data_IF_866330915253
#
_entry.id   IF_866330915253
#
_cell.length_a   1.000
_cell.length_b   1.000
_cell.length_c   1.000
_cell.angle_alpha   90.00
_cell.angle_beta   90.00
_cell.angle_gamma   90.00
#
_symmetry.space_group_name_H-M   'P 1'
#
loop_
_entity.id
_entity.type
_entity.pdbx_description
1 polymer ?
#
# COMPACT_ATOMS: atom_id res chain seq x y z
N UNK A 1 -47.08 -0.35 -41.06
CA UNK A 1 -47.17 0.60 -39.62
C UNK A 1 -45.82 0.42 -38.69
N UNK A 2 -45.27 -0.54 -38.55
CA UNK A 2 -44.03 -1.23 -37.43
C UNK A 2 -42.96 -0.22 -37.42
N UNK A 3 -42.57 0.00 -38.78
CA UNK A 3 -41.66 0.66 -38.32
C UNK A 3 -41.18 1.96 -38.29
N UNK A 4 -42.54 2.89 -37.35
CA UNK A 4 -42.49 3.88 -37.09
C UNK A 4 -42.78 3.98 -35.72
N UNK A 5 -43.34 2.70 -34.92
CA UNK A 5 -43.52 2.37 -33.73
C UNK A 5 -41.96 2.07 -33.09
N UNK A 6 -41.45 1.33 -33.65
CA UNK A 6 -39.63 0.83 -33.63
C UNK A 6 -38.69 1.84 -32.93
N UNK A 7 -39.35 3.48 -33.74
CA UNK A 7 -38.34 4.44 -33.88
C UNK A 7 -38.59 4.93 -32.22
N UNK A 8 -39.61 4.60 -32.13
CA UNK A 8 -40.44 5.68 -31.07
C UNK A 8 -39.83 5.00 -29.69
N UNK A 9 -40.09 3.64 -29.63
CA UNK A 9 -38.90 2.40 -28.75
C UNK A 9 -37.86 2.71 -28.60
N UNK A 10 -36.81 2.83 -29.80
CA UNK A 10 -35.44 3.13 -29.33
C UNK A 10 -35.32 4.70 -28.69
N UNK A 11 -35.63 5.40 -29.28
CA UNK A 11 -35.78 7.03 -28.77
C UNK A 11 -36.44 6.86 -27.05
N UNK A 12 -37.27 6.00 -26.53
CA UNK A 12 -37.57 5.88 -25.56
C UNK A 12 -37.11 5.01 -24.33
N UNK A 13 -35.86 4.27 -25.27
CA UNK A 13 -34.90 3.84 -24.42
C UNK A 13 -33.84 4.38 -24.02
N UNK A 14 -33.08 5.08 -24.74
CA UNK A 14 -32.08 6.03 -25.26
C UNK A 14 -32.47 7.04 -24.06
N UNK A 15 -33.89 7.74 -24.18
CA UNK A 15 -34.37 8.86 -23.56
C UNK A 15 -34.00 8.07 -21.44
N UNK A 16 -34.50 6.68 -21.31
CA UNK A 16 -34.43 6.03 -20.17
C UNK A 16 -33.16 6.13 -19.87
N UNK A 17 -31.94 5.72 -20.61
CA UNK A 17 -30.70 6.11 -19.97
C UNK A 17 -29.89 7.13 -19.65
N UNK A 18 -30.68 8.25 -19.89
CA UNK A 18 -30.08 9.60 -19.47
C UNK A 18 -30.79 9.64 -18.01
N UNK A 19 -32.10 9.19 -17.81
CA UNK A 19 -32.68 9.25 -16.33
C UNK A 19 -31.75 8.76 -15.41
N UNK A 20 -30.62 7.42 -16.09
CA UNK A 20 -30.18 6.78 -14.57
C UNK A 20 -28.65 8.03 -14.37
N UNK A 21 -28.99 8.27 -13.71
CA UNK A 21 -27.90 9.54 -12.84
C UNK A 21 -27.26 8.71 -11.80
N UNK A 22 -26.59 7.54 -12.48
CA UNK A 22 -25.30 7.04 -12.06
C UNK A 22 -24.19 7.81 -12.14
N UNK A 23 -23.91 8.67 -11.07
CA UNK A 23 -22.23 9.67 -10.70
C UNK A 23 -21.11 8.77 -11.26
N UNK A 24 -21.04 8.65 -12.70
CA UNK A 24 -20.12 7.65 -13.11
C UNK A 24 -19.13 8.68 -13.31
N UNK A 25 -18.39 8.51 -11.96
CA UNK A 25 -17.13 9.00 -10.88
C UNK A 25 -15.62 8.34 -11.76
N UNK A 26 -15.82 8.83 -13.38
CA UNK A 26 -14.81 8.18 -14.16
C UNK A 26 -12.78 8.56 -13.32
N UNK A 27 -12.99 9.94 -12.57
CA UNK A 27 -12.00 9.92 -11.56
C UNK A 27 -11.66 8.33 -10.93
N UNK A 28 -12.30 7.34 -10.42
CA UNK A 28 -11.61 6.43 -9.85
C UNK A 28 -10.81 5.49 -11.00
N UNK A 29 -11.35 5.72 -12.51
CA UNK A 29 -10.56 5.07 -13.55
C UNK A 29 -9.19 5.48 -13.94
N UNK A 30 -8.92 7.01 -13.82
CA UNK A 30 -7.77 7.74 -13.77
C UNK A 30 -6.87 7.79 -12.84
N UNK A 31 -7.06 6.90 -11.68
CA UNK A 31 -6.15 7.07 -10.61
C UNK A 31 -4.80 6.68 -11.39
N UNK A 32 -3.58 7.07 -11.62
CA UNK A 32 -2.45 6.58 -11.70
C UNK A 32 -2.30 5.52 -10.76
N UNK A 33 -2.31 4.25 -10.90
CA UNK A 33 -1.59 3.47 -9.43
C UNK A 33 0.27 4.19 -9.71
N UNK A 34 0.04 5.17 -8.96
CA UNK A 34 1.32 4.94 -8.40
C UNK A 34 1.12 4.32 -7.80
N UNK A 35 1.89 2.88 -7.90
CA UNK A 35 2.39 2.09 -7.38
C UNK A 35 3.87 2.99 -6.06
N UNK A 36 2.98 3.27 -5.12
CA UNK A 36 3.61 3.57 -3.55
C UNK A 36 4.29 2.04 -3.33
N UNK A 37 5.56 2.17 -4.28
CA UNK A 37 6.72 1.99 -4.00
C UNK A 37 7.04 2.15 -2.40
N UNK A 38 6.28 1.82 -1.16
CA UNK A 38 6.40 1.63 0.02
C UNK A 38 7.83 2.32 0.08
N UNK A 39 7.75 3.55 0.48
CA UNK A 39 9.02 4.23 0.63
C UNK A 39 9.63 3.46 1.89
N UNK A 40 10.87 3.02 1.31
CA UNK A 40 11.80 2.02 2.11
C UNK A 40 12.52 2.84 2.90
N UNK A 41 12.98 3.15 4.19
CA UNK A 41 13.48 3.66 4.98
C UNK A 41 14.58 2.65 5.54
N UNK A 42 15.88 3.39 5.32
CA UNK A 42 17.34 2.89 5.62
C UNK A 42 17.38 2.99 6.80
N UNK A 43 17.61 1.79 7.71
CA UNK A 43 17.82 2.00 9.08
C UNK A 43 19.23 1.50 9.96
N UNK A 44 19.87 1.79 10.62
CA UNK A 44 20.24 0.94 12.09
C UNK A 44 19.11 0.42 12.71
N UNK A 45 19.31 -1.18 13.19
CA UNK A 45 18.14 -1.39 13.96
C UNK A 45 19.15 -1.69 15.42
N UNK A 46 19.06 -1.10 16.47
CA UNK A 46 19.65 -1.76 17.71
C UNK A 46 18.85 -2.58 18.20
N UNK A 47 19.49 -3.71 19.04
CA UNK A 47 18.22 -4.64 19.46
C UNK A 47 18.87 -4.84 21.20
N UNK A 48 18.19 -5.14 21.78
CA UNK A 48 18.18 -5.84 23.58
C UNK A 48 19.55 -6.04 23.60
N UNK A 49 20.21 -7.22 22.83
CA UNK A 49 21.45 -7.49 23.26
C UNK A 49 22.60 -7.50 22.64
N UNK A 50 22.52 -5.97 22.51
CA UNK A 50 23.49 -4.39 21.57
C UNK A 50 23.83 -5.39 19.82
N UNK A 51 23.12 -6.26 19.54
CA UNK A 51 23.48 -6.57 18.22
C UNK A 51 22.83 -5.37 17.84
N UNK A 52 23.44 -5.06 16.10
CA UNK A 52 23.20 -4.24 15.66
C UNK A 52 22.90 -4.72 13.74
N UNK A 53 21.81 -4.38 13.64
CA UNK A 53 21.41 -4.86 11.82
C UNK A 53 20.96 -3.59 11.01
N UNK A 54 21.82 -3.09 9.80
CA UNK A 54 21.33 -2.97 8.58
C UNK A 54 20.45 -2.92 7.62
N UNK A 55 19.68 -2.43 7.13
CA UNK A 55 18.42 -2.15 5.98
C UNK A 55 17.36 -1.80 5.76
N UNK A 56 16.15 -2.51 5.38
CA UNK A 56 15.36 -1.32 5.17
C UNK A 56 14.33 -1.64 5.39
N UNK A 57 13.28 -1.12 5.88
CA UNK A 57 11.85 -1.28 6.64
C UNK A 57 10.83 -0.40 6.10
N UNK A 58 9.53 -0.52 6.15
CA UNK A 58 8.68 -0.78 5.20
C UNK A 58 8.33 0.97 6.64
N UNK A 59 8.08 0.83 7.33
CA UNK A 59 7.53 1.14 9.14
C UNK A 59 8.42 1.34 10.36
N UNK A 60 8.76 2.56 10.29
CA UNK A 60 9.76 2.56 12.14
C UNK A 60 8.66 2.32 13.30
N UNK A 61 7.41 2.16 12.98
CA UNK A 61 6.56 1.54 14.09
C UNK A 61 5.75 0.56 13.82
N UNK A 62 5.28 0.06 14.76
CA UNK A 62 3.66 -0.87 14.59
C UNK A 62 2.76 -0.07 14.16
N UNK A 63 2.41 -0.43 13.39
CA UNK A 63 0.98 0.09 12.79
C UNK A 63 0.01 0.04 13.42
N UNK A 64 -0.63 1.07 13.93
CA UNK A 64 -1.79 1.18 15.51
C UNK A 64 -2.88 0.35 15.02
N UNK A 65 -3.10 -0.27 13.76
CA UNK A 65 -3.95 -0.94 13.49
C UNK A 65 -3.93 -2.57 13.57
N UNK A 66 -2.88 -2.46 14.01
CA UNK A 66 -2.04 -3.70 14.00
C UNK A 66 -2.07 -4.60 15.59
N UNK A 67 -2.37 -5.67 15.74
CA UNK A 67 -2.34 -6.56 16.64
C UNK A 67 -1.38 -7.34 17.62
N UNK A 68 -0.33 -6.67 18.02
CA UNK A 68 0.98 -7.13 18.88
C UNK A 68 0.28 -8.22 20.03
N UNK A 69 0.40 -9.24 19.94
CA UNK A 69 0.56 -10.00 21.12
C UNK A 69 1.58 -10.42 22.26
N UNK A 70 1.57 -9.85 23.47
CA UNK A 70 2.36 -9.81 24.13
C UNK A 70 3.27 -11.37 24.62
N UNK A 71 4.72 -11.84 24.57
CA UNK A 71 4.87 -12.63 24.23
C UNK A 71 4.81 -13.97 23.20
N UNK A 72 3.94 -13.31 21.91
CA UNK A 72 3.89 -14.00 20.49
C UNK A 72 4.89 -13.48 19.61
N UNK A 73 5.25 -14.02 18.77
CA UNK A 73 6.25 -13.94 17.78
C UNK A 73 5.68 -12.84 16.96
N UNK A 74 6.70 -11.56 16.79
CA UNK A 74 6.34 -10.63 16.38
C UNK A 74 7.01 -10.78 14.97
N UNK A 75 6.65 -10.89 13.56
CA UNK A 75 7.42 -10.94 12.89
C UNK A 75 7.48 -9.37 11.69
N UNK A 76 8.60 -8.87 11.99
CA UNK A 76 8.48 -7.61 11.26
C UNK A 76 10.05 -8.06 9.84
N UNK A 77 9.67 -7.33 8.97
CA UNK A 77 10.43 -7.55 7.34
C UNK A 77 11.43 -6.32 7.04
N UNK A 78 12.77 -7.57 7.08
CA UNK A 78 13.74 -6.26 6.75
C UNK A 78 13.37 -6.75 5.34
N UNK A 79 14.03 -5.57 4.38
CA UNK A 79 14.23 -5.56 2.89
C UNK A 79 15.38 -4.83 2.58
N UNK A 80 16.05 -5.50 1.53
CA UNK A 80 16.88 -4.50 0.55
C UNK A 80 16.49 -3.53 -0.64
N UNK A 81 17.72 -2.50 -0.86
CA UNK A 81 17.23 -1.83 -1.83
C UNK A 81 15.93 -2.02 -3.44
N UNK A 82 15.72 -2.55 -3.22
CA UNK A 82 14.60 -3.07 -4.60
C UNK A 82 13.89 -3.53 -3.72
N UNK A 83 13.38 -4.11 -2.82
CA UNK A 83 12.47 -4.34 -1.52
C UNK A 83 12.00 -5.31 -1.86
N UNK A 84 13.32 -6.44 -2.13
CA UNK A 84 12.88 -8.03 -1.54
C UNK A 84 13.62 -7.97 -0.36
N UNK A 85 12.80 -9.21 0.61
CA UNK A 85 12.57 -9.71 2.28
C UNK A 85 14.16 -10.45 2.19
N UNK A 86 15.23 -9.62 2.79
CA UNK A 86 16.19 -10.29 3.24
C UNK A 86 16.13 -11.16 4.65
N UNK A 87 15.13 -10.39 5.13
CA UNK A 87 15.28 -11.18 7.07
C UNK A 87 13.58 -11.15 7.32
N UNK A 88 13.72 -11.44 8.52
CA UNK A 88 12.93 -11.28 9.34
C UNK A 88 13.17 -11.27 11.25
N UNK A 89 12.90 -10.19 11.72
CA UNK A 89 13.13 -9.69 13.40
C UNK A 89 12.00 -9.54 13.70
N UNK A 90 12.09 -9.75 15.52
CA UNK A 90 11.09 -9.45 16.38
C UNK A 90 11.03 -8.16 16.96
N UNK A 91 10.07 -7.51 16.86
CA UNK A 91 10.18 -5.58 16.82
C UNK A 91 10.12 -5.63 18.74
N UNK A 92 9.82 -6.48 19.79
CA UNK A 92 9.61 -6.68 21.13
C UNK A 92 11.18 -6.76 21.50
N UNK A 93 12.36 -6.96 20.76
CA UNK A 93 13.50 -7.01 20.75
C UNK A 93 14.70 -5.59 20.55
N UNK A 94 13.89 -4.81 19.74
CA UNK A 94 14.28 -3.90 19.14
C UNK A 94 14.57 -2.63 20.09
N UNK A 95 15.61 -2.10 20.09
CA UNK A 95 15.75 -0.73 21.58
C UNK A 95 15.52 0.60 20.76
N UNK A 96 15.64 0.93 19.67
CA UNK A 96 15.41 1.67 18.64
C UNK A 96 15.89 1.63 16.88
N UNK A 97 15.86 2.29 16.25
CA UNK A 97 16.17 2.94 15.33
C UNK A 97 16.85 3.68 14.55
N UNK A 98 18.20 3.80 14.21
CA UNK A 98 18.80 5.13 13.58
C UNK A 98 18.12 5.00 12.07
N UNK A 99 17.69 5.91 11.19
CA UNK A 99 17.71 6.73 9.78
C UNK A 99 18.98 6.94 9.23
N UNK A 100 19.01 5.90 8.81
CA UNK A 100 20.45 6.55 7.84
C UNK A 100 19.97 6.87 6.70
N UNK A 101 21.49 7.75 5.66
CA UNK A 101 21.16 8.69 4.74
C UNK A 101 20.98 7.51 3.49
N UNK A 102 20.46 8.03 2.55
CA UNK A 102 19.78 6.74 1.29
C UNK A 102 21.23 6.24 1.29
N UNK A 103 21.61 5.00 0.29
CA UNK A 103 22.74 4.53 0.27
C UNK A 103 23.69 5.40 -1.16
N UNK A 104 24.42 6.31 -0.90
CA UNK A 104 24.84 7.00 -2.10
C UNK A 104 25.90 6.03 -2.97
N UNK A 105 24.76 5.56 -4.34
CA UNK A 105 26.29 4.90 -5.32
C UNK A 105 27.36 5.21 -5.42
N UNK A 106 28.57 4.80 -5.45
CA UNK A 106 29.56 5.43 -5.82
C UNK A 106 30.22 5.68 -6.91
#
# INVERSE_FOLDING_TARGET
>A
MVRKKTRWVMLLLLMGMMVSGCQFDASQLIRPNEEVQDKLIRVEIVFTDDKTLVGYVKQLAIDPESKVYVGGSSANYLYDVEGNVVGVFNYQRVLYMNILPAEVEP
#
